data_IF_109851873383
#
_entry.id   IF_109851873383
#
_cell.length_a   1.000
_cell.length_b   1.000
_cell.length_c   1.000
_cell.angle_alpha   90.00
_cell.angle_beta   90.00
_cell.angle_gamma   90.00
#
_symmetry.space_group_name_H-M   'P 1'
#
loop_
_entity.id
_entity.type
_entity.pdbx_description
1 polymer ?
#
# COMPACT_ATOMS: atom_id res chain seq x y z
N UNK A 1 3.89 14.91 12.26
CA UNK A 1 3.00 15.11 10.74
C UNK A 1 2.95 13.54 10.09
N UNK A 2 2.06 13.02 10.40
CA UNK A 2 1.31 11.33 9.89
C UNK A 2 0.36 11.39 8.66
N UNK A 3 1.06 11.58 7.57
CA UNK A 3 0.40 11.39 6.15
C UNK A 3 -0.33 9.25 6.09
N UNK A 4 -1.62 9.88 5.63
CA UNK A 4 -2.43 8.59 5.52
C UNK A 4 -2.97 8.50 4.65
N UNK A 5 -3.42 7.56 3.92
CA UNK A 5 -3.76 7.13 2.55
C UNK A 5 -5.03 6.02 3.07
N UNK A 6 -6.42 6.05 2.89
CA UNK A 6 -7.50 5.08 2.86
C UNK A 6 -7.42 4.51 1.82
N UNK A 7 -8.41 3.14 2.01
CA UNK A 7 -9.09 2.53 1.26
C UNK A 7 -8.20 1.80 0.24
N UNK A 8 -7.10 1.49 0.29
CA UNK A 8 -6.34 0.65 -0.58
C UNK A 8 -6.39 -0.75 -0.30
N UNK A 9 -6.25 -1.85 -1.43
CA UNK A 9 -6.33 -3.38 -1.26
C UNK A 9 -4.98 -4.26 -1.76
N UNK A 10 -4.76 -4.49 -0.40
CA UNK A 10 -4.08 -5.93 -0.59
C UNK A 10 -4.14 -7.18 -1.27
N UNK A 11 -3.63 -7.70 -1.94
CA UNK A 11 -3.98 -8.76 -3.01
C UNK A 11 -2.61 -9.90 -3.35
N UNK A 12 -3.08 -10.61 -3.49
CA UNK A 12 -2.08 -12.15 -4.11
C UNK A 12 -1.49 -13.23 -2.84
N UNK A 13 -2.22 -12.41 -1.05
CA UNK A 13 -1.96 -13.12 0.06
C UNK A 13 -1.30 -14.52 0.12
N UNK A 14 -2.55 -15.30 -0.76
CA UNK A 14 -2.56 -17.05 -1.18
C UNK A 14 -0.98 -17.40 -1.93
N UNK A 15 -0.21 -16.31 -2.40
CA UNK A 15 0.98 -17.00 -2.81
C UNK A 15 1.99 -17.05 -2.14
N UNK A 16 1.80 -16.00 -1.13
CA UNK A 16 3.01 -15.81 -0.37
C UNK A 16 2.23 -15.77 1.68
N UNK A 17 1.64 -16.38 1.62
CA UNK A 17 1.37 -16.31 3.16
C UNK A 17 0.06 -17.36 3.67
N UNK A 18 -0.53 -16.76 4.66
CA UNK A 18 -2.17 -17.73 5.18
C UNK A 18 -3.23 -17.40 4.43
N UNK A 19 -3.30 -16.42 3.11
CA UNK A 19 -4.04 -16.22 2.98
C UNK A 19 -4.99 -14.76 3.23
N UNK A 20 -4.46 -14.25 4.88
CA UNK A 20 -4.99 -12.98 5.23
C UNK A 20 -3.58 -12.07 5.68
N UNK A 21 -3.74 -11.09 6.10
CA UNK A 21 -2.57 -10.53 6.68
C UNK A 21 -3.35 -10.02 8.52
N UNK A 22 -2.70 -9.72 9.37
CA UNK A 22 -3.23 -10.14 10.72
C UNK A 22 -4.17 -8.30 10.57
N UNK A 23 -5.28 -8.33 11.15
CA UNK A 23 -5.79 -6.94 11.31
C UNK A 23 -5.13 -6.18 12.01
N UNK A 24 -4.59 -5.15 12.30
CA UNK A 24 -4.41 -4.10 12.94
C UNK A 24 -2.63 -4.19 12.95
N UNK A 25 -2.14 -5.29 12.35
CA UNK A 25 -0.61 -5.46 12.34
C UNK A 25 -0.27 -4.12 11.35
N UNK A 26 1.16 -3.66 11.82
CA UNK A 26 1.99 -2.95 10.51
C UNK A 26 2.57 -3.59 9.75
N UNK A 27 2.73 -3.45 8.18
CA UNK A 27 3.35 -3.79 6.89
C UNK A 27 4.05 -3.25 6.04
N UNK A 28 5.76 -3.28 6.39
CA UNK A 28 6.42 -2.43 5.54
C UNK A 28 6.28 -2.66 4.15
N UNK A 29 6.09 -1.60 3.48
CA UNK A 29 5.74 -1.39 1.77
C UNK A 29 7.10 -0.96 0.82
N UNK A 30 7.01 -1.89 -0.32
CA UNK A 30 8.18 -1.41 -0.78
C UNK A 30 7.71 -1.13 -3.05
N UNK A 31 8.81 -0.74 -3.44
CA UNK A 31 8.38 -0.44 -5.01
C UNK A 31 9.02 -2.06 -5.26
N UNK A 32 8.58 -2.42 -6.38
CA UNK A 32 9.37 -4.11 -6.83
C UNK A 32 9.36 -3.77 -8.42
N UNK A 33 10.52 -3.01 -8.68
CA UNK A 33 10.74 -2.46 -10.02
C UNK A 33 11.23 -3.25 -10.84
N UNK A 34 11.27 -4.35 -10.61
CA UNK A 34 12.04 -6.00 -11.32
C UNK A 34 10.91 -6.54 -11.54
N UNK A 35 9.49 -6.67 -11.11
CA UNK A 35 8.27 -7.40 -11.45
C UNK A 35 8.26 -7.50 -12.64
N UNK A 36 8.32 -8.26 -13.48
CA UNK A 36 8.03 -8.57 -14.77
C UNK A 36 6.68 -8.16 -15.40
N UNK A 37 5.38 -8.53 -14.15
CA UNK A 37 4.38 -8.18 -14.88
C UNK A 37 3.53 -7.14 -14.53
N UNK A 38 4.09 -6.28 -13.55
CA UNK A 38 4.18 -4.71 -13.18
C UNK A 38 5.19 -3.90 -12.77
N UNK A 39 5.64 -2.80 -13.71
CA UNK A 39 6.50 -2.28 -13.14
C UNK A 39 6.12 -1.37 -11.80
N UNK A 40 5.08 -1.06 -11.80
CA UNK A 40 4.46 -0.35 -10.27
C UNK A 40 3.97 -1.01 -9.44
N UNK A 41 4.16 -2.48 -9.45
CA UNK A 41 4.47 -3.36 -8.09
C UNK A 41 4.89 -2.68 -6.95
N UNK A 42 3.66 -3.00 -5.73
CA UNK A 42 4.40 -2.84 -4.25
C UNK A 42 4.29 -3.90 -3.74
N UNK A 43 5.17 -4.12 -2.55
CA UNK A 43 5.36 -5.37 -2.10
C UNK A 43 4.70 -5.20 -0.74
N UNK A 44 3.99 -6.08 -0.22
CA UNK A 44 3.82 -5.87 1.31
C UNK A 44 4.97 -6.60 2.06
N UNK A 45 5.26 -6.38 3.17
CA UNK A 45 6.65 -7.43 3.50
C UNK A 45 6.53 -7.34 5.18
N UNK A 46 6.24 -8.71 5.58
CA UNK A 46 6.83 -8.61 7.11
C UNK A 46 8.23 -9.37 7.10
N UNK A 47 9.57 -8.75 7.50
CA UNK A 47 10.30 -8.66 7.98
C UNK A 47 11.39 -8.75 6.60
N UNK A 48 11.70 -10.23 6.21
CA UNK A 48 12.39 -10.34 4.74
C UNK A 48 11.27 -10.69 3.79
N UNK A 49 10.00 -11.44 4.31
CA UNK A 49 9.21 -11.81 3.23
C UNK A 49 8.39 -10.97 2.85
N UNK A 50 7.75 -11.26 1.69
CA UNK A 50 6.39 -11.10 0.95
C UNK A 50 5.68 -11.50 1.33
N UNK A 51 4.28 -10.81 1.35
CA UNK A 51 3.18 -11.05 2.41
C UNK A 51 2.14 -11.39 1.33
N UNK A 52 2.24 -9.73 0.67
CA UNK A 52 1.17 -9.49 -0.06
C UNK A 52 1.64 -8.56 -1.46
N UNK A 53 0.82 -8.20 -2.50
CA UNK A 53 0.58 -6.88 -3.56
C UNK A 53 -0.23 -6.40 -3.32
N UNK A 54 0.26 -4.53 -3.34
CA UNK A 54 -0.98 -3.93 -3.46
C UNK A 54 -1.70 -4.02 -5.15
N UNK A 55 -2.77 -3.81 -5.03
CA UNK A 55 -3.75 -4.22 -6.29
C UNK A 55 -3.23 -2.80 -7.40
N UNK A 56 -3.41 -3.33 -8.35
CA UNK A 56 -2.54 -2.82 -9.54
C UNK A 56 -2.54 -1.57 -9.71
N UNK A 57 -3.94 -1.10 -9.55
CA UNK A 57 -4.52 0.75 -9.73
C UNK A 57 -3.87 1.29 -8.65
N UNK A 58 -4.30 0.75 -7.14
CA UNK A 58 -3.69 1.12 -6.08
C UNK A 58 -1.90 1.10 -6.15
N UNK A 59 -1.49 0.11 -6.71
CA UNK A 59 0.45 0.15 -7.25
C UNK A 59 0.76 1.40 -7.49
N UNK A 60 -0.11 1.50 -9.01
CA UNK A 60 0.42 2.87 -9.48
C UNK A 60 0.31 4.12 -9.14
N UNK A 61 -0.36 4.46 -7.97
CA UNK A 61 -0.39 5.58 -7.54
C UNK A 61 0.86 5.81 -6.03
N UNK A 62 0.43 4.73 -4.98
CA UNK A 62 1.58 4.21 -3.77
C UNK A 62 3.05 4.28 -4.83
N UNK A 63 3.40 3.14 -5.93
CA UNK A 63 4.57 3.68 -6.04
C UNK A 63 5.61 5.00 -6.80
N UNK A 64 4.64 5.83 -7.39
CA UNK A 64 4.96 6.81 -7.81
C UNK A 64 4.69 7.96 -6.51
N UNK A 65 4.02 7.88 -5.43
CA UNK A 65 4.25 8.65 -3.59
C UNK A 65 5.16 7.73 -3.05
N UNK A 66 5.66 7.27 -3.41
CA UNK A 66 6.97 6.17 -2.51
C UNK A 66 8.27 6.65 -3.52
N UNK A 67 8.18 7.17 -4.64
CA UNK A 67 9.08 7.84 -5.35
C UNK A 67 9.11 9.21 -5.14
N UNK A 68 8.43 10.10 -4.66
CA UNK A 68 8.46 11.71 -3.81
C UNK A 68 9.37 11.39 -2.63
N UNK A 69 9.75 10.92 -2.49
CA UNK A 69 10.71 10.71 -0.89
C UNK A 69 10.03 11.76 0.15
N UNK A 70 8.86 11.25 0.18
CA UNK A 70 8.13 11.83 1.62
C UNK A 70 8.43 11.36 2.87
N UNK A 71 9.52 10.14 2.72
CA UNK A 71 9.49 8.90 4.35
C UNK A 71 9.69 7.96 3.56
N UNK A 72 10.73 7.84 4.62
CA UNK A 72 11.48 6.30 4.45
C UNK A 72 10.87 5.32 4.85
N UNK A 73 10.18 5.37 5.53
CA UNK A 73 9.12 4.37 6.47
C UNK A 73 7.68 4.71 5.62
N UNK A 74 7.07 3.55 5.43
CA UNK A 74 5.69 3.48 4.81
C UNK A 74 4.92 2.25 5.60
N UNK A 75 3.74 1.73 6.59
CA UNK A 75 3.47 1.07 6.97
C UNK A 75 1.69 0.75 6.18
N UNK A 76 1.45 -0.35 5.84
CA UNK A 76 -0.05 -0.61 5.55
C UNK A 76 -0.08 -1.57 6.58
N UNK A 77 -1.18 -1.10 7.08
CA UNK A 77 -2.17 -1.80 8.13
C UNK A 77 -3.93 -2.03 7.93
N UNK A 78 -3.95 -3.33 7.72
CA UNK A 78 -4.61 -4.16 7.26
C UNK A 78 -6.25 -3.45 8.44
N UNK A 79 -7.67 -3.52 8.07
CA UNK A 79 -8.42 -2.69 8.40
C UNK A 79 -9.75 -3.48 8.72
N UNK A 80 -9.63 -4.86 7.67
CA UNK A 80 -11.12 -5.34 7.94
C UNK A 80 -10.41 -7.25 7.79
N UNK A 81 -11.51 -8.00 8.00
CA UNK A 81 -10.61 -9.20 7.34
C UNK A 81 -10.74 -9.40 5.47
N UNK A 82 -9.62 -10.84 5.21
CA UNK A 82 -9.96 -10.79 3.72
C UNK A 82 -11.29 -10.91 2.95
N UNK A 83 -11.80 -10.17 1.93
CA UNK A 83 -13.06 -10.58 0.93
C UNK A 83 -12.60 -11.91 0.17
N UNK A 84 -12.85 -12.76 -0.07
CA UNK A 84 -13.07 -13.88 -0.68
C UNK A 84 -13.96 -13.28 -1.74
N UNK A 85 -14.03 -13.17 -2.78
CA UNK A 85 -14.75 -12.73 -4.03
C UNK A 85 -15.01 -14.45 -4.45
N UNK A 86 -14.59 -14.32 -5.47
CA UNK A 86 -14.13 -15.77 -6.26
C UNK A 86 -12.82 -16.85 -6.41
N UNK A 87 -12.74 -17.69 -6.48
CA UNK A 87 -11.46 -18.68 -6.64
C UNK A 87 -10.40 -17.87 -7.37
N UNK A 88 -10.81 -17.27 -8.55
CA UNK A 88 -9.96 -16.78 -9.71
C UNK A 88 -9.38 -15.29 -9.05
N UNK A 89 -10.11 -14.44 -8.23
CA UNK A 89 -9.34 -13.38 -8.17
C UNK A 89 -9.01 -13.50 -6.43
N UNK A 90 -8.88 -14.40 -5.75
CA UNK A 90 -8.57 -14.99 -4.68
C UNK A 90 -9.03 -13.50 -3.68
N UNK A 91 -8.43 -13.85 -2.30
CA UNK A 91 -8.30 -12.71 -1.37
C UNK A 91 -8.12 -11.37 -1.35
N UNK A 92 -8.96 -10.40 -0.97
CA UNK A 92 -8.41 -8.76 -1.03
C UNK A 92 -8.94 -8.53 0.33
N UNK A 93 -7.79 -7.43 1.11
CA UNK A 93 -8.00 -7.40 2.03
C UNK A 93 -7.95 -5.37 1.95
N UNK A 94 -8.94 -5.22 2.57
CA UNK A 94 -8.63 -3.72 2.83
C UNK A 94 -8.05 -3.33 4.13
N UNK A 95 -7.07 -1.80 3.44
CA UNK A 95 -5.99 -1.64 3.94
C UNK A 95 -5.84 -0.08 4.03
N UNK A 96 -4.81 0.64 5.05
CA UNK A 96 -4.80 2.28 5.20
C UNK A 96 -3.14 1.98 4.88
N UNK A 97 -2.73 2.81 4.23
CA UNK A 97 -1.03 3.02 4.47
C UNK A 97 -0.80 4.29 4.78
N UNK A 98 -0.17 4.58 5.70
CA UNK A 98 0.69 6.04 6.80
C UNK A 98 2.46 6.12 6.87
N UNK A 99 2.79 7.15 6.55
CA UNK A 99 3.79 7.56 6.87
C UNK A 99 4.00 8.69 7.50
N UNK A 100 5.06 8.60 8.38
CA UNK A 100 5.46 9.94 9.02
C UNK A 100 6.50 11.03 8.23
N UNK A 101 6.25 12.15 7.80
CA UNK A 101 6.32 12.73 6.90
C UNK A 101 7.85 13.20 7.19
N UNK A 102 9.17 13.40 6.55
CA UNK A 102 10.64 13.56 6.58
C UNK A 102 10.63 15.39 6.33
N UNK A 103 9.78 15.23 4.91
CA UNK A 103 10.26 16.52 4.60
C UNK A 103 8.57 17.21 3.72
N UNK A 104 8.46 18.21 3.59
CA UNK A 104 7.47 18.42 3.19
C UNK A 104 7.25 18.87 1.82
N UNK A 105 8.20 19.03 0.80
CA UNK A 105 9.27 19.68 -0.57
C UNK A 105 8.18 18.84 -1.55
N UNK A 106 7.81 17.68 -1.33
CA UNK A 106 7.03 17.16 -2.23
C UNK A 106 5.29 16.85 -1.86
N UNK A 107 4.62 17.67 -0.89
CA UNK A 107 3.54 16.93 -0.46
C UNK A 107 2.27 17.49 -1.53
N UNK A 108 2.88 18.56 -1.38
CA UNK A 108 1.77 19.09 -2.43
C UNK A 108 1.28 18.25 -4.02
N UNK A 109 2.60 17.94 -4.34
CA UNK A 109 2.52 17.29 -5.57
C UNK A 109 1.92 15.50 -5.34
N UNK A 110 2.15 15.04 -3.85
CA UNK A 110 1.63 13.93 -3.64
C UNK A 110 0.43 14.08 -2.65
N UNK A 111 -0.50 15.41 -2.56
CA UNK A 111 -1.72 15.87 -2.68
C UNK A 111 -2.30 15.99 -3.70
N UNK A 112 -1.45 15.97 -4.85
CA UNK A 112 -2.63 16.25 -6.58
C UNK A 112 -2.41 14.78 -6.95
N UNK A 113 -1.29 14.26 -6.49
CA UNK A 113 -1.76 12.91 -7.29
C UNK A 113 -2.36 11.97 -6.99
N UNK A 114 -2.79 12.15 -5.45
CA UNK A 114 -3.67 11.18 -4.73
C UNK A 114 -5.44 12.07 -5.36
N UNK A 115 -5.61 13.20 -5.38
CA UNK A 115 -6.59 13.55 -5.50
C UNK A 115 -7.24 13.24 -6.82
N UNK A 116 -6.17 13.50 -8.00
CA UNK A 116 -6.20 12.94 -9.07
C UNK A 116 -6.78 11.06 -9.51
N UNK A 117 -6.21 10.47 -8.36
CA UNK A 117 -6.25 9.31 -8.85
C UNK A 117 -7.77 8.70 -7.73
N UNK A 118 -8.38 9.85 -6.75
CA UNK A 118 -9.50 9.06 -6.21
C UNK A 118 -9.48 8.56 -5.13
N UNK A 119 -8.40 8.79 -4.26
CA UNK A 119 -7.48 7.51 -3.38
C UNK A 119 -8.18 9.02 -1.96
N UNK A 120 -8.72 8.88 -1.24
CA UNK A 120 -8.73 9.30 0.29
C UNK A 120 -8.01 9.41 1.15
N UNK A 121 -7.47 10.61 1.70
CA UNK A 121 -6.15 10.50 2.45
C UNK A 121 -6.46 11.58 3.24
N UNK A 122 -5.93 11.50 4.66
CA UNK A 122 -5.66 12.88 5.57
C UNK A 122 -4.30 12.92 6.21
N UNK A 123 -4.36 14.21 6.90
CA UNK A 123 -2.82 14.60 7.52
C UNK A 123 -3.21 14.93 9.32
N UNK A 124 -2.57 14.11 9.91
CA UNK A 124 -2.76 14.16 11.17
C UNK A 124 -1.59 14.95 12.10
N UNK A 125 -1.74 15.73 12.82
CA UNK A 125 -0.62 16.26 13.71
C UNK A 125 0.29 15.22 14.51
#
# INVERSE_FOLDING_TARGET
>A
MMFIIHGVWAVGMHHWGPRELVVGAGYRIERDERNVKDPNAVKVMEGPNVKAYLKRNNALVVSRLLHLGLSSKWLLKPKETALVRDRRTGPQQLCNIGCKLQSNENLESAKTLLLESGLTFELKQ
#
